data_IF_551048020244
#
_entry.id   IF_551048020244
#
_cell.length_a   1.000
_cell.length_b   1.000
_cell.length_c   1.000
_cell.angle_alpha   90.00
_cell.angle_beta   90.00
_cell.angle_gamma   90.00
#
_symmetry.space_group_name_H-M   'P 1'
#
loop_
_entity.id
_entity.type
_entity.pdbx_description
1 polymer ?
#
# COMPACT_ATOMS: atom_id res chain seq x y z
N UNK A 1 -38.09 38.81 -11.75
CA UNK A 1 -36.77 39.74 -11.07
C UNK A 1 -36.09 39.31 -10.38
N UNK A 2 -34.53 39.52 -10.87
CA UNK A 2 -33.33 38.89 -10.03
C UNK A 2 -33.68 39.62 -8.79
N UNK A 3 -33.14 38.50 -7.83
CA UNK A 3 -33.33 38.42 -6.65
C UNK A 3 -31.94 39.34 -5.98
N UNK A 4 -31.95 40.80 -5.83
CA UNK A 4 -31.47 41.69 -5.31
C UNK A 4 -30.45 41.52 -3.85
N UNK A 5 -29.22 41.34 -3.76
CA UNK A 5 -28.35 41.38 -2.24
C UNK A 5 -27.63 39.79 -2.05
N UNK A 6 -27.48 39.39 -2.86
CA UNK A 6 -26.97 38.13 -2.91
C UNK A 6 -25.46 38.32 -2.96
N UNK A 7 -24.74 38.17 -2.23
CA UNK A 7 -22.85 38.16 -2.41
C UNK A 7 -22.19 37.34 -3.57
N UNK A 8 -21.90 37.96 -4.48
CA UNK A 8 -21.16 36.25 -5.02
C UNK A 8 -19.72 36.37 -4.88
N UNK A 9 -19.14 35.05 -4.68
CA UNK A 9 -17.75 35.00 -4.63
C UNK A 9 -16.67 35.53 -5.51
N UNK A 10 -15.55 35.64 -5.16
CA UNK A 10 -14.59 36.05 -6.36
C UNK A 10 -14.01 35.20 -7.76
N UNK A 11 -14.28 34.13 -7.29
CA UNK A 11 -14.28 32.90 -8.47
C UNK A 11 -15.72 33.02 -9.15
N UNK A 12 -16.94 33.30 -8.84
CA UNK A 12 -17.79 33.32 -9.25
C UNK A 12 -17.88 34.99 -10.08
N UNK A 13 -17.64 35.96 -9.84
CA UNK A 13 -17.43 36.88 -10.40
C UNK A 13 -16.27 36.94 -11.26
N UNK A 14 -15.10 36.19 -11.54
CA UNK A 14 -14.10 35.62 -12.53
C UNK A 14 -14.98 35.58 -13.61
N UNK A 15 -15.70 34.38 -13.14
CA UNK A 15 -16.37 33.20 -13.93
C UNK A 15 -17.45 34.35 -14.87
N UNK A 16 -18.27 35.11 -14.29
CA UNK A 16 -18.91 36.39 -14.86
C UNK A 16 -18.14 37.17 -16.07
N UNK A 17 -17.28 37.80 -15.60
CA UNK A 17 -16.39 38.32 -16.66
C UNK A 17 -15.65 37.38 -17.90
N UNK A 18 -15.52 35.96 -17.93
CA UNK A 18 -15.36 35.53 -18.73
C UNK A 18 -16.25 35.17 -19.94
N UNK A 19 -17.25 35.20 -19.15
CA UNK A 19 -18.55 34.34 -20.11
C UNK A 19 -19.07 35.98 -20.60
N UNK A 20 -18.59 37.08 -20.10
CA UNK A 20 -19.14 38.52 -20.99
C UNK A 20 -18.13 38.62 -21.82
N UNK A 21 -17.01 38.75 -21.83
CA UNK A 21 -15.87 38.38 -22.86
C UNK A 21 -16.18 37.88 -23.66
N UNK A 22 -16.27 35.99 -23.60
CA UNK A 22 -16.44 35.45 -24.68
C UNK A 22 -18.14 36.08 -25.87
N UNK A 23 -19.45 36.34 -24.87
CA UNK A 23 -20.26 37.17 -25.76
C UNK A 23 -20.01 38.44 -26.63
N UNK A 24 -19.06 39.25 -25.75
CA UNK A 24 -18.48 40.71 -26.58
C UNK A 24 -17.90 39.84 -27.76
N UNK A 25 -17.37 38.80 -27.42
CA UNK A 25 -16.38 38.52 -29.14
C UNK A 25 -17.04 38.22 -30.19
N UNK A 26 -18.00 37.61 -29.76
CA UNK A 26 -19.73 37.09 -30.41
C UNK A 26 -20.51 38.08 -31.20
N UNK A 27 -20.72 38.63 -30.23
CA UNK A 27 -20.93 40.04 -30.85
C UNK A 27 -20.37 40.95 -31.72
N UNK A 28 -18.85 41.40 -31.61
CA UNK A 28 -18.02 41.67 -32.82
C UNK A 28 -18.18 40.68 -34.00
N UNK A 29 -17.93 39.48 -33.71
CA UNK A 29 -18.01 38.54 -34.69
C UNK A 29 -19.24 38.39 -36.16
N UNK A 30 -20.47 39.10 -35.26
CA UNK A 30 -21.54 39.36 -35.92
C UNK A 30 -22.14 37.88 -35.92
N UNK A 31 -21.81 36.68 -34.73
CA UNK A 31 -22.68 35.54 -34.58
C UNK A 31 -21.32 34.82 -33.87
N UNK A 32 -21.50 33.70 -33.46
CA UNK A 32 -21.26 32.29 -33.11
C UNK A 32 -20.22 31.70 -33.25
N UNK A 33 -19.10 32.02 -32.98
CA UNK A 33 -17.72 31.25 -32.54
C UNK A 33 -18.19 29.42 -33.09
N UNK A 34 -19.27 29.16 -32.32
CA UNK A 34 -19.38 27.83 -31.80
C UNK A 34 -20.93 27.51 -32.05
N UNK A 35 -21.39 26.50 -32.91
CA UNK A 35 -22.78 26.53 -33.02
C UNK A 35 -23.94 26.53 -31.87
N UNK A 36 -24.76 27.18 -31.70
CA UNK A 36 -25.91 27.30 -30.62
C UNK A 36 -26.25 25.71 -30.48
N UNK A 37 -25.88 25.03 -31.13
CA UNK A 37 -26.31 23.43 -31.11
C UNK A 37 -25.25 22.67 -30.12
N UNK A 38 -24.08 23.25 -30.23
CA UNK A 38 -23.01 22.83 -28.98
C UNK A 38 -22.97 23.44 -27.75
N UNK A 39 -23.58 23.69 -26.80
CA UNK A 39 -24.28 24.04 -25.79
C UNK A 39 -22.86 23.44 -24.86
N UNK A 40 -22.58 22.57 -24.29
CA UNK A 40 -21.56 21.92 -23.76
C UNK A 40 -20.25 22.64 -24.25
N UNK A 41 -20.12 22.70 -25.57
CA UNK A 41 -18.25 22.92 -26.16
C UNK A 41 -17.95 24.95 -25.62
N UNK A 42 -19.20 25.67 -26.04
CA UNK A 42 -19.59 26.71 -26.06
C UNK A 42 -19.03 27.24 -24.36
N UNK A 43 -20.49 26.56 -23.33
CA UNK A 43 -19.81 26.77 -21.91
C UNK A 43 -18.81 26.39 -21.77
N UNK A 44 -17.90 25.59 -22.09
CA UNK A 44 -16.58 25.45 -21.99
C UNK A 44 -15.22 26.17 -22.17
N UNK A 45 -15.66 26.61 -23.51
CA UNK A 45 -15.13 28.09 -24.02
C UNK A 45 -15.06 29.37 -23.16
N UNK A 46 -16.43 29.13 -23.17
CA UNK A 46 -16.61 30.97 -22.69
C UNK A 46 -16.21 30.96 -21.29
N UNK A 47 -16.44 29.81 -19.89
CA UNK A 47 -15.76 29.71 -18.73
C UNK A 47 -14.61 29.08 -18.25
N UNK A 48 -13.76 28.73 -19.68
CA UNK A 48 -12.29 28.33 -19.41
C UNK A 48 -12.88 26.33 -18.85
N UNK A 49 -14.05 25.95 -18.59
CA UNK A 49 -13.78 24.63 -17.85
C UNK A 49 -13.95 23.61 -18.43
N UNK A 50 -12.83 22.84 -18.60
CA UNK A 50 -12.79 21.74 -19.07
C UNK A 50 -14.36 20.20 -18.98
N UNK A 51 -14.49 20.06 -20.17
CA UNK A 51 -15.99 19.21 -20.95
C UNK A 51 -16.29 18.29 -20.11
N UNK A 52 -15.55 17.54 -19.50
CA UNK A 52 -15.07 16.44 -18.52
C UNK A 52 -16.17 17.28 -16.63
N UNK A 53 -15.94 18.19 -16.66
CA UNK A 53 -16.04 19.10 -15.36
C UNK A 53 -17.58 19.26 -15.57
N UNK A 54 -17.79 20.33 -16.86
CA UNK A 54 -19.43 20.42 -17.23
C UNK A 54 -20.12 19.10 -17.29
N UNK A 55 -19.84 17.93 -17.59
CA UNK A 55 -20.81 16.73 -17.49
C UNK A 55 -20.72 16.09 -16.64
N UNK A 56 -19.93 16.31 -15.31
CA UNK A 56 -20.35 15.65 -14.10
C UNK A 56 -21.22 16.66 -13.39
N UNK A 57 -20.57 17.63 -13.33
CA UNK A 57 -21.53 19.26 -12.59
C UNK A 57 -22.75 18.75 -13.41
N UNK A 58 -23.32 18.50 -14.78
CA UNK A 58 -24.88 18.40 -15.21
C UNK A 58 -25.92 17.04 -14.89
N UNK A 59 -24.62 16.21 -15.19
CA UNK A 59 -25.49 14.97 -14.40
C UNK A 59 -25.65 15.16 -12.38
N UNK A 60 -25.07 16.47 -12.12
CA UNK A 60 -25.32 16.20 -10.79
C UNK A 60 -26.83 17.26 -10.88
N UNK A 61 -26.74 17.99 -11.54
CA UNK A 61 -28.54 18.69 -11.69
C UNK A 61 -29.43 18.15 -11.98
N UNK A 62 -29.38 16.31 -12.87
CA UNK A 62 -30.63 15.66 -12.54
C UNK A 62 -30.79 14.88 -11.72
N UNK A 63 -30.12 14.54 -10.80
CA UNK A 63 -30.07 13.53 -9.44
C UNK A 63 -30.31 12.07 -9.90
N UNK A 64 -30.84 11.52 -9.24
CA UNK A 64 -31.27 10.24 -9.66
C UNK A 64 -32.49 9.99 -10.06
N UNK A 65 -33.95 10.88 -9.28
CA UNK A 65 -35.05 11.20 -9.44
C UNK A 65 -35.06 12.17 -11.13
N UNK A 66 -34.40 12.11 -11.67
CA UNK A 66 -34.76 13.27 -12.76
C UNK A 66 -35.43 14.56 -12.13
N UNK A 67 -35.33 14.99 -11.02
CA UNK A 67 -35.48 16.17 -11.52
C UNK A 67 -34.38 17.66 -11.56
N UNK A 68 -34.99 18.41 -11.73
CA UNK A 68 -34.03 19.41 -11.97
C UNK A 68 -33.36 20.10 -10.64
N UNK A 69 -34.06 19.70 -9.57
CA UNK A 69 -33.67 21.08 -8.60
C UNK A 69 -32.74 20.51 -7.78
N UNK A 70 -31.88 19.67 -7.63
CA UNK A 70 -30.99 19.34 -7.21
C UNK A 70 -29.91 20.42 -6.20
N UNK A 71 -29.69 19.96 -5.30
CA UNK A 71 -28.25 21.23 -4.67
C UNK A 71 -27.01 19.94 -4.98
N UNK A 72 -26.51 21.23 -6.52
CA UNK A 72 -24.99 20.80 -6.69
C UNK A 72 -23.97 20.62 -5.41
N UNK A 73 -23.39 20.26 -5.12
CA UNK A 73 -22.67 19.53 -4.06
C UNK A 73 -20.37 20.00 -4.52
N UNK A 74 -20.33 20.65 -3.65
CA UNK A 74 -18.69 20.93 -3.97
C UNK A 74 -17.84 19.25 -3.64
N UNK A 75 -17.02 18.67 -4.43
CA UNK A 75 -16.82 17.60 -4.68
C UNK A 75 -15.56 17.39 -3.28
N UNK A 76 -15.85 16.77 -1.88
CA UNK A 76 -14.73 16.41 -0.97
C UNK A 76 -13.23 16.43 -1.51
N UNK A 77 -12.51 16.85 -0.64
CA UNK A 77 -10.95 16.01 -0.98
C UNK A 77 -10.84 14.39 -0.90
N UNK A 78 -10.18 13.55 -1.10
CA UNK A 78 -10.10 12.36 -0.77
C UNK A 78 -9.02 12.59 0.70
N UNK A 79 -9.41 12.10 1.17
CA UNK A 79 -8.42 11.88 2.62
C UNK A 79 -7.59 10.77 2.42
N UNK A 80 -6.50 10.67 2.75
CA UNK A 80 -5.53 9.36 2.73
C UNK A 80 -5.75 8.80 4.11
N UNK A 81 -6.27 7.40 4.03
CA UNK A 81 -6.41 6.83 5.40
C UNK A 81 -5.30 6.55 6.20
N UNK A 82 -4.73 6.74 7.18
CA UNK A 82 -3.45 6.91 8.11
C UNK A 82 -2.95 5.44 8.60
N UNK A 83 -1.67 4.97 8.53
CA UNK A 83 -1.66 3.37 8.51
C UNK A 83 -2.29 3.64 9.83
N UNK A 84 -2.37 2.49 10.09
CA UNK A 84 -2.80 0.96 11.85
C UNK A 84 -1.25 0.84 12.07
N UNK A 85 -1.23 1.88 12.77
CA UNK A 85 0.56 1.40 13.45
C UNK A 85 0.45 0.83 14.86
N UNK A 86 -1.10 1.12 15.41
CA UNK A 86 -1.07 0.56 16.96
C UNK A 86 -1.15 -0.61 16.94
N UNK A 87 -0.33 -1.54 17.72
CA UNK A 87 -0.85 -2.82 17.77
C UNK A 87 -2.02 -2.31 19.02
N UNK A 88 -2.99 -2.63 19.86
CA UNK A 88 -3.68 -2.92 21.00
C UNK A 88 -3.11 -3.41 22.25
N UNK A 89 -3.37 -2.66 23.20
CA UNK A 89 -2.95 -3.51 24.49
C UNK A 89 -2.99 -4.83 25.01
N UNK A 90 -4.13 -5.08 24.84
CA UNK A 90 -4.96 -6.51 24.69
C UNK A 90 -4.29 -7.60 23.70
N UNK A 91 -4.28 -6.35 22.35
CA UNK A 91 -3.66 -7.41 21.28
C UNK A 91 -2.29 -7.65 21.44
N UNK A 92 -1.07 -7.03 22.13
CA UNK A 92 0.01 -7.50 22.62
C UNK A 92 0.02 -7.89 23.35
N UNK A 93 -0.50 -8.23 24.34
CA UNK A 93 -0.81 -9.05 25.88
C UNK A 93 -0.73 -10.47 25.04
N UNK A 94 -1.74 -10.63 24.60
CA UNK A 94 -2.09 -11.98 23.73
C UNK A 94 -1.00 -12.85 22.78
N UNK A 95 -0.19 -11.54 21.88
CA UNK A 95 0.68 -11.87 21.39
C UNK A 95 2.16 -12.49 21.94
N UNK A 96 1.98 -11.46 23.09
CA UNK A 96 3.55 -12.03 24.47
C UNK A 96 2.65 -13.68 24.77
N UNK A 97 1.70 -14.02 25.09
CA UNK A 97 1.27 -15.01 25.59
C UNK A 97 1.39 -16.04 25.02
N UNK A 98 0.96 -15.75 23.90
CA UNK A 98 1.05 -16.91 22.44
C UNK A 98 2.53 -17.06 22.27
N UNK A 99 3.65 -15.97 22.35
CA UNK A 99 4.92 -16.19 22.13
C UNK A 99 5.51 -17.65 23.41
N UNK A 100 5.33 -16.75 24.68
CA UNK A 100 5.49 -17.63 26.35
C UNK A 100 5.04 -19.07 25.55
N UNK A 101 3.95 -19.67 25.43
CA UNK A 101 3.54 -20.71 24.74
C UNK A 101 4.38 -21.92 24.15
N UNK A 102 5.14 -21.06 23.34
CA UNK A 102 6.39 -21.93 22.03
C UNK A 102 7.37 -21.99 23.59
N UNK A 103 8.05 -21.08 24.26
CA UNK A 103 9.07 -21.86 25.84
C UNK A 103 8.27 -22.88 26.07
N UNK A 104 6.99 -23.06 26.78
CA UNK A 104 6.51 -23.71 27.54
C UNK A 104 6.65 -24.96 27.41
N UNK A 105 6.58 -25.26 25.67
CA UNK A 105 6.80 -25.97 24.53
C UNK A 105 8.22 -27.04 24.55
N UNK A 106 8.84 -26.09 24.88
CA UNK A 106 10.59 -26.36 24.74
C UNK A 106 11.17 -25.85 23.12
N UNK A 107 9.31 -25.53 22.43
CA UNK A 107 9.75 -24.92 21.13
C UNK A 107 10.69 -23.36 20.83
N UNK A 108 11.45 -23.65 19.94
CA UNK A 108 11.78 -22.40 19.06
C UNK A 108 11.05 -21.61 18.44
N UNK A 109 10.60 -20.24 19.06
CA UNK A 109 9.47 -19.09 18.17
C UNK A 109 10.32 -18.81 16.92
N UNK A 110 10.33 -19.79 15.66
CA UNK A 110 11.14 -19.43 14.69
C UNK A 110 9.96 -18.24 14.01
N UNK A 111 10.37 -17.41 13.23
CA UNK A 111 9.71 -16.22 12.33
C UNK A 111 8.61 -17.06 11.43
N UNK A 112 8.76 -17.67 11.02
CA UNK A 112 8.00 -18.55 9.90
C UNK A 112 6.74 -19.57 10.85
N UNK A 113 7.08 -19.99 12.03
CA UNK A 113 5.71 -21.15 12.91
C UNK A 113 5.47 -19.66 13.66
N UNK A 114 5.34 -18.36 14.16
CA UNK A 114 4.94 -17.79 14.88
C UNK A 114 4.38 -16.63 13.35
N UNK A 115 4.40 -16.68 12.64
CA UNK A 115 3.78 -16.19 11.19
C UNK A 115 2.15 -17.30 10.87
N UNK A 116 2.49 -18.15 10.60
CA UNK A 116 1.53 -19.44 10.45
C UNK A 116 0.34 -19.25 12.61
N UNK A 117 1.04 -19.60 13.32
CA UNK A 117 0.63 -19.62 14.41
C UNK A 117 -0.87 -18.67 15.21
N UNK A 118 -0.27 -17.01 14.86
CA UNK A 118 -0.58 -15.70 14.67
C UNK A 118 -1.51 -15.99 14.05
N UNK A 119 -1.87 -16.06 12.81
CA UNK A 119 -2.81 -16.30 11.69
C UNK A 119 -3.73 -17.36 12.36
N UNK A 120 -3.74 -18.23 12.67
CA UNK A 120 -4.73 -18.96 13.03
C UNK A 120 -5.21 -18.80 14.50
N UNK A 121 -4.37 -18.10 15.14
CA UNK A 121 -4.75 -17.77 16.72
C UNK A 121 -6.00 -16.19 16.78
N UNK A 122 -6.11 -15.59 15.08
CA UNK A 122 -6.44 -14.22 14.36
C UNK A 122 -5.79 -13.07 15.16
N UNK A 123 -4.43 -13.47 15.82
CA UNK A 123 -3.68 -12.14 16.22
C UNK A 123 -2.95 -11.45 14.92
N UNK A 124 -2.91 -12.38 14.23
CA UNK A 124 -2.21 -11.57 12.66
C UNK A 124 -3.16 -11.58 11.45
N UNK A 125 -3.76 -10.39 11.17
CA UNK A 125 -4.36 -10.30 10.17
C UNK A 125 -3.64 -10.23 8.75
N UNK A 126 -2.04 -10.16 8.95
CA UNK A 126 -1.12 -9.43 7.36
C UNK A 126 -0.81 -7.77 7.75
N UNK A 127 0.14 -8.04 6.51
CA UNK A 127 0.98 -6.15 6.94
C UNK A 127 -0.59 -4.89 5.92
N UNK A 128 0.48 -4.00 5.95
CA UNK A 128 -0.33 -3.16 5.62
C UNK A 128 -1.06 -3.09 3.93
N UNK A 129 0.13 -3.59 3.37
CA UNK A 129 -0.05 -4.09 1.62
C UNK A 129 -1.17 -5.25 1.42
N UNK A 130 -1.18 -6.35 2.49
CA UNK A 130 -2.13 -7.19 2.15
C UNK A 130 -3.49 -6.75 2.54
N UNK A 131 -3.53 -5.94 3.81
CA UNK A 131 -4.63 -5.40 4.84
C UNK A 131 -5.75 -4.62 3.45
N UNK A 132 -4.83 -3.66 2.81
CA UNK A 132 -5.05 -3.11 1.87
C UNK A 132 -5.38 -3.18 0.08
N UNK A 133 -4.94 -4.24 -0.27
CA UNK A 133 -4.95 -4.22 -1.69
C UNK A 133 -6.64 -5.44 -2.18
N UNK A 134 -7.34 -4.70 -1.44
CA UNK A 134 -8.81 -5.17 -1.43
C UNK A 134 -9.56 -5.23 -3.24
N UNK A 135 -9.13 -4.16 -3.67
CA UNK A 135 -10.10 -4.25 -4.96
C UNK A 135 -8.94 -3.93 -6.69
N UNK A 136 -9.26 -4.90 -7.53
CA UNK A 136 -8.81 -4.43 -9.32
C UNK A 136 -9.22 -3.21 -9.65
N UNK A 137 -8.09 -2.81 -10.52
CA UNK A 137 -6.93 -3.60 -10.92
C UNK A 137 -5.77 -3.38 -10.55
N UNK A 138 -4.88 -4.48 -10.56
CA UNK A 138 -3.77 -4.43 -10.16
C UNK A 138 -2.86 -4.15 -11.47
N UNK A 139 -2.50 -2.67 -11.84
CA UNK A 139 -2.04 -2.36 -13.31
C UNK A 139 -0.74 -2.21 -12.83
N UNK A 140 0.09 -2.78 -13.48
CA UNK A 140 1.86 -3.26 -13.38
C UNK A 140 2.48 -1.77 -13.93
N UNK A 141 1.27 -1.00 -14.71
CA UNK A 141 1.98 0.37 -15.00
C UNK A 141 1.62 1.46 -13.63
N UNK A 142 0.80 1.04 -12.84
CA UNK A 142 0.84 2.13 -11.72
C UNK A 142 1.62 1.81 -10.47
N UNK A 143 2.08 -0.26 -10.64
CA UNK A 143 3.06 -0.84 -9.55
C UNK A 143 4.85 0.21 -10.21
N UNK A 144 4.72 0.39 -11.17
CA UNK A 144 6.35 0.83 -11.99
C UNK A 144 6.11 2.45 -11.56
N UNK A 145 5.22 3.13 -12.05
CA UNK A 145 5.08 4.45 -11.39
C UNK A 145 5.55 4.75 -10.01
N UNK A 146 4.89 4.23 -8.77
CA UNK A 146 5.34 4.22 -7.58
C UNK A 146 6.69 3.57 -7.64
N UNK A 147 7.77 2.46 -8.30
CA UNK A 147 8.97 2.34 -7.98
C UNK A 147 9.34 3.17 -8.57
N UNK A 148 9.56 4.03 -9.42
CA UNK A 148 10.44 4.91 -10.28
C UNK A 148 10.28 6.14 -9.13
N UNK A 149 9.45 6.63 -8.61
CA UNK A 149 9.16 7.54 -7.57
C UNK A 149 9.52 7.45 -5.98
N UNK A 150 9.91 5.87 -5.94
CA UNK A 150 10.52 5.48 -4.43
C UNK A 150 11.80 6.09 -4.71
N UNK A 151 12.45 5.24 -6.53
CA UNK A 151 13.85 4.87 -6.31
C UNK A 151 14.63 6.47 -6.74
N UNK A 152 13.64 7.60 -7.14
CA UNK A 152 13.97 8.74 -6.90
C UNK A 152 14.30 9.58 -5.82
N UNK A 153 13.39 8.89 -5.21
CA UNK A 153 13.66 9.52 -3.43
C UNK A 153 14.87 9.06 -2.43
N UNK A 154 15.49 8.09 -2.62
CA UNK A 154 16.45 7.48 -2.41
C UNK A 154 17.85 8.23 -2.25
N UNK A 155 18.53 8.84 -1.08
CA UNK A 155 19.23 9.59 -1.14
C UNK A 155 20.63 8.90 -0.74
N UNK A 156 21.90 9.42 -1.08
CA UNK A 156 23.13 8.87 -0.74
C UNK A 156 22.96 7.99 0.58
N UNK A 157 22.81 8.75 1.57
CA UNK A 157 22.40 8.21 2.73
C UNK A 157 21.69 6.92 3.10
N UNK A 158 20.62 6.75 2.47
CA UNK A 158 20.13 5.56 2.77
C UNK A 158 20.77 4.37 1.77
N UNK A 159 21.52 4.60 0.79
CA UNK A 159 22.58 4.03 0.03
C UNK A 159 23.91 3.03 0.81
N UNK A 160 24.26 4.13 1.61
CA UNK A 160 25.05 3.76 2.36
C UNK A 160 24.57 3.03 3.42
N UNK A 161 23.14 3.10 3.94
CA UNK A 161 23.18 2.47 5.16
C UNK A 161 22.42 1.02 4.77
N UNK A 162 21.98 1.05 3.63
CA UNK A 162 21.78 -0.45 2.92
C UNK A 162 23.18 -1.39 2.56
N UNK A 163 24.12 -0.34 2.03
CA UNK A 163 25.33 -1.10 1.85
C UNK A 163 26.32 -1.71 3.14
N UNK A 164 26.07 -0.61 4.54
CA UNK A 164 26.73 -1.09 5.62
C UNK A 164 25.70 -2.29 5.98
N UNK A 165 24.64 -2.44 6.41
CA UNK A 165 23.49 -3.19 6.73
C UNK A 165 24.08 -4.67 5.50
N UNK A 166 23.95 -4.80 4.11
CA UNK A 166 24.76 -5.43 3.62
C UNK A 166 26.08 -6.62 3.88
N UNK A 167 27.06 -5.32 4.47
CA UNK A 167 28.83 -5.39 4.47
C UNK A 167 28.32 -6.37 6.03
N UNK A 168 27.49 -6.12 7.16
CA UNK A 168 27.33 -6.82 8.20
C UNK A 168 26.46 -7.80 8.15
N UNK A 169 25.90 -7.95 7.40
CA UNK A 169 25.43 -10.04 7.06
C UNK A 169 26.29 -10.58 6.71
N UNK A 170 26.94 -10.25 5.55
CA UNK A 170 28.29 -11.02 5.13
C UNK A 170 29.17 -11.28 6.18
N UNK A 171 29.60 -10.43 6.95
CA UNK A 171 30.61 -10.57 7.92
C UNK A 171 29.84 -11.62 9.05
N UNK A 172 28.67 -11.44 9.30
CA UNK A 172 27.94 -12.38 10.28
C UNK A 172 28.22 -14.09 9.63
N UNK A 173 27.22 -13.96 8.19
CA UNK A 173 27.27 -15.44 7.94
C UNK A 173 28.64 -15.95 7.47
N UNK A 174 29.94 -14.57 7.60
CA UNK A 174 31.61 -15.67 7.30
C UNK A 174 31.76 -15.75 8.55
N UNK A 175 31.40 -15.22 9.77
CA UNK A 175 31.70 -15.68 10.85
C UNK A 175 30.95 -16.83 11.73
N UNK A 176 29.99 -17.19 11.37
CA UNK A 176 29.10 -18.51 11.46
C UNK A 176 29.47 -19.28 10.74
N UNK A 177 30.35 -19.39 9.30
CA UNK A 177 31.21 -19.75 8.47
C UNK A 177 32.06 -20.91 8.78
N UNK A 178 33.21 -19.81 9.78
CA UNK A 178 34.83 -20.08 10.60
C UNK A 178 34.01 -20.87 11.84
N UNK A 179 32.97 -20.61 12.32
CA UNK A 179 32.54 -21.35 13.71
C UNK A 179 32.28 -22.86 13.48
N UNK A 180 31.40 -23.07 12.65
CA UNK A 180 31.31 -24.47 11.49
C UNK A 180 32.73 -25.09 11.53
N UNK A 181 33.28 -24.51 10.67
CA UNK A 181 34.82 -25.11 10.01
C UNK A 181 35.45 -25.08 11.14
N UNK A 182 35.78 -24.60 12.37
CA UNK A 182 36.37 -24.82 13.41
C UNK A 182 35.91 -26.07 14.51
N UNK A 183 34.63 -25.95 14.21
CA UNK A 183 33.61 -26.86 15.06
C UNK A 183 34.11 -28.90 14.37
N UNK A 184 33.96 -28.65 12.86
CA UNK A 184 34.36 -29.91 12.35
C UNK A 184 35.91 -30.38 12.63
N UNK A 185 36.57 -28.93 12.61
CA UNK A 185 38.03 -29.78 12.51
C UNK A 185 38.83 -29.64 13.79
N UNK A 186 38.24 -29.34 14.91
CA UNK A 186 38.45 -29.58 16.41
C UNK A 186 37.41 -30.81 16.98
N UNK A 187 36.29 -30.91 16.80
CA UNK A 187 35.23 -32.04 17.11
C UNK A 187 34.71 -32.92 16.69
N UNK A 188 35.33 -33.31 15.17
CA UNK A 188 35.31 -34.95 14.70
C UNK A 188 36.75 -35.12 14.09
N UNK A 189 36.96 -36.06 15.34
CA UNK A 189 37.98 -36.92 15.47
C UNK A 189 37.57 -38.09 15.86
N UNK A 190 36.89 -38.72 14.81
CA UNK A 190 36.33 -40.14 14.78
C UNK A 190 37.48 -41.26 15.12
N UNK A 191 37.40 -41.96 16.29
CA UNK A 191 38.22 -42.68 16.99
C UNK A 191 37.49 -44.26 16.43
N UNK A 192 38.30 -44.71 14.87
CA UNK A 192 37.91 -45.88 14.66
C UNK A 192 38.79 -46.76 15.10
N UNK A 193 38.00 -47.44 16.11
CA UNK A 193 38.32 -48.81 17.00
C UNK A 193 38.12 -50.03 15.71
N UNK A 194 39.22 -50.35 15.10
CA UNK A 194 39.20 -51.65 14.47
C UNK A 194 39.28 -52.75 15.76
N UNK A 195 37.83 -53.05 15.53
CA UNK A 195 37.67 -54.64 16.50
C UNK A 195 36.69 -55.59 15.67
N UNK A 196 37.04 -55.68 14.64
CA UNK A 196 36.73 -57.37 14.33
C UNK A 196 36.87 -58.34 15.76
N UNK A 197 36.42 -58.50 16.56
CA UNK A 197 36.48 -59.89 16.77
C UNK A 197 35.29 -61.29 17.09
N UNK A 198 34.94 -62.21 16.19
CA UNK A 198 34.08 -63.34 16.20
C UNK A 198 34.13 -64.21 17.31
N UNK A 199 33.56 -64.58 17.89
CA UNK A 199 32.94 -65.58 19.15
C UNK A 199 31.95 -66.07 19.33
N UNK A 200 31.30 -67.17 18.95
CA UNK A 200 30.23 -68.17 18.69
C UNK A 200 29.64 -69.10 19.92
N UNK A 201 28.71 -69.45 20.19
CA UNK A 201 28.01 -70.71 20.20
C UNK A 201 28.32 -71.10 21.94
N UNK A 202 26.81 -71.20 22.72
CA UNK A 202 26.24 -72.59 23.25
C UNK A 202 25.07 -71.76 23.46
N UNK A 203 23.75 -72.62 23.78
CA UNK A 203 22.55 -72.84 23.82
C UNK A 203 22.67 -74.09 25.29
N UNK A 204 21.24 -73.41 26.30
CA UNK A 204 21.11 -74.47 26.79
C UNK A 204 19.12 -74.82 27.14
N UNK A 205 18.75 -75.53 26.41
CA UNK A 205 17.44 -75.36 26.70
C UNK A 205 17.27 -76.10 27.98
N UNK A 206 15.66 -75.79 28.46
CA UNK A 206 15.29 -76.41 29.50
C UNK A 206 13.25 -76.73 29.20
N UNK A 207 13.43 -77.69 29.62
CA UNK A 207 12.18 -78.63 29.63
C UNK A 207 11.85 -79.23 28.07
#
# INVERSE_FOLDING_TARGET
MPKRGKTLNSQCRELVLKLQDYFERESQNGGPFIPVTQVKYRVSQALGIGAKTLYNINKEKFGASGSEDNVLRTPKKKRRQKPVTGVDVFDADAIRKHIYGYYTRNEFPTRRLLLVSLKEAGLFKGGYAARNNTTPPFCTNKMMGLLKDACSKITKEDWVEVVEKTRKLITEDYECDIRVDTIIENEIVIQVTDSDDSSGESGSESE
#
